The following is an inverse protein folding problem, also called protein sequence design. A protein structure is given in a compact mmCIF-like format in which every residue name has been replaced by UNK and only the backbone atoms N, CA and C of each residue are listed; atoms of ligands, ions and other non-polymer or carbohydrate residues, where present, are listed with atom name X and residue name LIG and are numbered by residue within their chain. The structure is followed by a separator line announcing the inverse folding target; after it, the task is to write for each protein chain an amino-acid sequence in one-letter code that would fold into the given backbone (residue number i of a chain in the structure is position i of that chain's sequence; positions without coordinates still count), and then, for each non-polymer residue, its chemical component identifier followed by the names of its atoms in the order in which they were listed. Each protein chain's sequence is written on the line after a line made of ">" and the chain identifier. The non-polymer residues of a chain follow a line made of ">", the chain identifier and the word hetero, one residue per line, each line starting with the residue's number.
data_IF_828470915909
#
_entry.id   IF_828470915909
#
_cell.length_a   1.000
_cell.length_b   1.000
_cell.length_c   1.000
_cell.angle_alpha   90.00
_cell.angle_beta   90.00
_cell.angle_gamma   90.00
#
_symmetry.space_group_name_H-M   'P 1'
#
loop_
_entity.id
_entity.type
_entity.pdbx_description
1 polymer ?
#
# COMPACT_ATOMS: atom_id res chain seq x y z
N UNK A 1 -15.09 -24.32 9.41
CA UNK A 1 -14.71 -24.02 10.72
C UNK A 1 -15.85 -23.61 11.04
N UNK A 2 -16.39 -23.97 12.74
CA UNK A 2 -16.95 -23.36 13.74
C UNK A 2 -16.43 -22.15 13.56
N UNK A 3 -18.20 -20.89 14.34
CA UNK A 3 -17.59 -19.98 15.15
C UNK A 3 -16.72 -19.71 15.94
N UNK A 4 -16.80 -20.78 16.79
CA UNK A 4 -15.21 -20.94 18.03
C UNK A 4 -14.13 -20.75 17.49
N UNK A 5 -13.86 -22.18 16.76
CA UNK A 5 -12.63 -22.35 16.12
C UNK A 5 -12.27 -20.77 15.66
N UNK A 6 -12.40 -19.88 14.98
CA UNK A 6 -12.47 -18.58 14.54
C UNK A 6 -11.99 -18.10 15.02
N UNK A 7 -12.43 -17.94 16.39
CA UNK A 7 -12.86 -16.59 17.95
C UNK A 7 -11.25 -17.06 18.07
N UNK A 8 -11.10 -18.64 18.81
CA UNK A 8 -9.99 -18.77 18.94
C UNK A 8 -8.79 -18.72 18.05
N UNK A 9 -9.03 -18.58 17.08
CA UNK A 9 -7.54 -18.17 16.42
C UNK A 9 -7.32 -16.92 16.05
N UNK A 10 -8.35 -15.90 16.37
CA UNK A 10 -7.72 -14.94 15.81
C UNK A 10 -7.61 -14.57 17.20
N UNK A 11 -8.18 -14.71 18.59
CA UNK A 11 -6.98 -14.93 19.87
C UNK A 11 -5.81 -15.23 19.83
N UNK A 12 -5.67 -16.41 19.67
CA UNK A 12 -4.41 -16.74 19.53
C UNK A 12 -3.29 -15.87 18.70
N UNK A 13 -3.70 -15.55 17.86
CA UNK A 13 -2.98 -14.68 16.50
C UNK A 13 -2.41 -13.69 17.48
N UNK A 14 -3.39 -12.66 17.98
CA UNK A 14 -3.00 -11.64 18.69
C UNK A 14 -2.64 -11.71 19.32
N UNK A 15 -2.58 -12.78 20.49
CA UNK A 15 -1.61 -12.78 21.51
C UNK A 15 -0.08 -13.35 21.10
N UNK A 16 -0.04 -14.09 19.94
CA UNK A 16 1.40 -14.23 18.95
C UNK A 16 2.02 -13.08 18.59
N UNK A 17 1.37 -11.92 18.34
CA UNK A 17 1.65 -10.44 17.47
C UNK A 17 1.68 -9.65 19.14
N UNK A 18 1.32 -9.69 19.86
CA UNK A 18 1.56 -8.93 21.37
C UNK A 18 3.20 -9.75 22.06
N UNK A 19 3.29 -10.60 21.54
CA UNK A 19 4.89 -11.62 22.00
C UNK A 19 5.78 -10.55 21.01
N UNK A 20 5.42 -10.90 19.60
CA UNK A 20 6.61 -10.31 18.84
C UNK A 20 6.92 -9.13 18.77
N UNK A 21 5.42 -7.92 19.11
CA UNK A 21 5.88 -6.05 19.49
C UNK A 21 6.90 -6.27 20.55
N UNK A 22 6.34 -6.67 21.62
CA UNK A 22 7.08 -7.40 23.13
C UNK A 22 8.69 -7.55 22.67
N UNK A 23 9.06 -8.39 21.89
CA UNK A 23 10.54 -8.77 21.32
C UNK A 23 10.95 -7.67 20.73
N UNK A 24 10.51 -6.74 19.64
CA UNK A 24 10.96 -5.50 19.43
C UNK A 24 11.65 -4.68 20.20
N UNK A 25 11.12 -4.64 21.88
CA UNK A 25 11.91 -4.10 22.86
C UNK A 25 13.39 -4.52 23.14
N UNK A 26 13.26 -5.83 22.82
CA UNK A 26 14.73 -6.26 23.03
C UNK A 26 15.94 -6.38 21.88
N UNK A 27 15.55 -5.76 21.04
CA UNK A 27 16.24 -5.58 19.65
C UNK A 27 16.75 -3.94 19.69
N UNK A 28 18.08 -3.46 19.56
CA UNK A 28 18.52 -2.54 19.34
C UNK A 28 18.10 -1.93 17.96
N UNK A 29 17.22 -1.74 18.01
CA UNK A 29 17.06 -0.35 16.15
C UNK A 29 17.73 0.21 16.96
N UNK A 30 18.10 1.00 15.56
CA UNK A 30 19.35 1.97 15.68
C UNK A 30 17.83 3.15 15.06
N UNK A 31 18.00 4.34 15.65
CA UNK A 31 17.19 5.80 15.06
C UNK A 31 18.07 6.26 14.05
N UNK A 32 19.08 5.40 13.69
CA UNK A 32 19.96 6.43 11.99
C UNK A 32 20.25 5.40 11.08
N UNK A 33 20.52 5.51 10.18
CA UNK A 33 21.30 4.55 9.35
C UNK A 33 22.31 5.56 8.55
N UNK A 34 23.89 5.07 8.77
CA UNK A 34 24.43 5.83 7.72
C UNK A 34 24.64 4.98 6.20
N UNK A 35 24.08 4.15 6.17
CA UNK A 35 24.40 2.97 5.01
C UNK A 35 23.00 3.51 3.92
N UNK A 36 23.94 3.82 2.89
CA UNK A 36 23.37 3.74 1.62
C UNK A 36 22.74 2.65 0.80
N UNK A 37 21.66 2.75 0.49
CA UNK A 37 20.81 1.74 -0.25
C UNK A 37 21.55 0.65 -1.68
N UNK A 38 21.93 -0.64 -1.03
CA UNK A 38 22.80 -1.26 -2.37
C UNK A 38 21.97 -2.47 -3.02
N UNK A 39 21.26 -2.83 -2.14
CA UNK A 39 19.87 -3.75 -2.49
C UNK A 39 19.83 -3.11 -4.10
N UNK A 40 19.36 -3.95 -5.04
CA UNK A 40 18.72 -3.35 -6.36
C UNK A 40 17.61 -4.62 -6.61
N UNK A 41 17.35 -5.50 -6.01
CA UNK A 41 16.11 -6.29 -6.17
C UNK A 41 15.00 -5.78 -5.85
N UNK A 42 15.06 -4.73 -4.65
CA UNK A 42 13.53 -4.30 -4.66
C UNK A 42 13.03 -3.18 -3.44
N UNK A 43 12.38 -2.46 -3.92
CA UNK A 43 12.01 -1.28 -3.20
C UNK A 43 10.86 -1.22 -2.12
N UNK A 44 10.85 -0.86 -0.57
CA UNK A 44 10.39 -0.73 -0.38
C UNK A 44 9.49 0.59 -0.07
N UNK A 45 8.07 0.75 -0.45
CA UNK A 45 7.01 1.11 -0.34
C UNK A 45 6.37 1.66 0.51
N UNK A 46 6.04 3.18 1.26
CA UNK A 46 5.59 3.31 2.47
C UNK A 46 4.31 4.27 2.05
N UNK A 47 2.91 4.60 2.31
CA UNK A 47 2.24 5.42 2.31
C UNK A 47 1.47 5.83 3.99
N UNK A 48 1.41 6.93 4.00
CA UNK A 48 1.65 7.65 5.64
C UNK A 48 0.63 8.94 5.60
N UNK A 49 0.26 8.55 6.82
CA UNK A 49 -0.41 10.37 7.49
C UNK A 49 -0.07 10.95 8.67
N UNK A 50 -1.15 11.92 8.78
CA UNK A 50 -0.29 12.88 10.28
C UNK A 50 -0.90 11.20 11.51
N UNK A 51 -2.12 11.25 11.78
CA UNK A 51 -2.55 10.04 12.54
C UNK A 51 -1.79 8.94 13.09
N UNK A 52 -1.69 8.37 12.26
CA UNK A 52 -0.25 6.79 12.32
C UNK A 52 1.02 6.67 12.25
N UNK A 53 1.61 8.37 12.26
CA UNK A 53 2.81 8.39 12.29
C UNK A 53 3.71 8.05 13.46
N UNK A 54 2.83 8.34 14.91
CA UNK A 54 4.15 8.14 16.16
C UNK A 54 3.60 6.60 16.29
N UNK A 55 2.50 6.11 16.21
CA UNK A 55 2.18 4.63 16.92
C UNK A 55 2.66 3.42 15.19
N UNK A 56 2.07 3.59 14.51
CA UNK A 56 2.34 2.65 13.26
C UNK A 56 3.76 2.91 12.24
N UNK A 57 3.70 4.19 11.93
CA UNK A 57 4.92 4.95 11.00
C UNK A 57 6.07 4.30 11.68
N UNK A 58 6.37 5.05 12.82
CA UNK A 58 8.30 5.62 13.12
C UNK A 58 8.56 3.66 14.21
N UNK A 59 7.30 3.23 14.58
CA UNK A 59 8.22 1.73 15.06
C UNK A 59 8.06 0.74 13.70
N UNK A 60 7.24 1.26 12.58
CA UNK A 60 7.51 0.22 11.23
C UNK A 60 8.77 0.92 10.68
N UNK A 61 9.21 1.93 10.63
CA UNK A 61 10.42 2.52 9.86
C UNK A 61 11.50 1.40 10.74
N UNK A 62 11.98 1.97 12.29
CA UNK A 62 12.73 1.67 12.86
C UNK A 62 13.12 -0.24 12.23
N UNK A 63 11.79 -0.89 12.62
CA UNK A 63 11.72 -2.43 12.37
C UNK A 63 12.44 -2.70 10.59
N UNK A 64 12.07 -2.15 9.37
CA UNK A 64 12.56 -2.06 8.27
C UNK A 64 14.09 -1.76 8.18
N UNK A 65 14.15 -0.75 8.74
CA UNK A 65 15.59 -0.10 8.54
C UNK A 65 16.70 -1.07 9.92
N UNK A 66 16.29 -1.82 10.47
CA UNK A 66 16.94 -3.12 10.98
C UNK A 66 17.24 -4.20 10.05
N UNK A 67 15.92 -4.83 9.83
CA UNK A 67 16.08 -5.92 8.72
C UNK A 67 16.33 -5.32 7.23
N UNK A 68 16.31 -4.40 6.58
CA UNK A 68 16.75 -3.79 5.40
C UNK A 68 17.31 -2.85 5.56
N UNK A 69 18.59 -2.43 5.95
CA UNK A 69 19.76 -1.19 6.36
C UNK A 69 20.78 -1.20 4.80
N UNK A 70 20.62 -2.03 4.30
CA UNK A 70 20.87 -2.30 2.35
C UNK A 70 19.87 -1.78 1.34
N UNK A 71 18.50 -2.14 1.80
CA UNK A 71 17.56 -1.46 0.74
C UNK A 71 16.80 -0.18 0.86
N UNK A 72 16.38 0.45 -0.48
CA UNK A 72 15.64 1.79 -0.48
C UNK A 72 14.17 1.43 0.20
N UNK A 73 14.22 2.55 1.37
CA UNK A 73 12.67 2.77 1.62
C UNK A 73 12.23 4.22 0.91
N UNK A 74 11.02 3.89 0.46
CA UNK A 74 10.24 5.43 -0.24
C UNK A 74 8.76 5.68 0.54
N UNK A 75 8.85 6.49 1.40
CA UNK A 75 8.18 7.06 2.21
C UNK A 75 7.19 8.28 1.09
N UNK A 76 5.62 8.08 1.47
CA UNK A 76 5.01 9.02 0.86
C UNK A 76 4.33 9.54 1.72
N UNK A 77 4.46 10.91 1.89
CA UNK A 77 3.50 11.30 3.24
C UNK A 77 2.36 12.25 2.49
N UNK A 78 1.63 11.57 2.99
CA UNK A 78 0.15 12.04 2.49
C UNK A 78 -0.02 13.27 2.92
N UNK A 79 -0.93 14.64 2.60
CA UNK A 79 -1.35 15.38 3.73
C UNK A 79 -2.09 15.71 4.79
N UNK A 80 -2.80 16.57 5.13
CA UNK A 80 -3.90 16.42 6.19
C UNK A 80 -4.77 17.95 5.70
N UNK A 81 -5.93 17.64 6.17
CA UNK A 81 -6.90 19.04 5.59
C UNK A 81 -6.67 20.13 6.43
N UNK A 82 -6.02 19.84 7.78
CA UNK A 82 -5.74 20.92 9.18
C UNK A 82 -4.34 21.85 8.69
N UNK A 83 -4.17 22.71 7.92
CA UNK A 83 -2.90 23.19 7.34
C UNK A 83 -1.96 23.27 8.69
N UNK A 84 -2.51 23.73 9.59
CA UNK A 84 -1.45 24.45 10.73
C UNK A 84 -1.06 22.90 11.30
N UNK A 85 -2.01 21.81 11.46
CA UNK A 85 -1.29 20.51 12.29
C UNK A 85 -0.18 20.00 11.31
N UNK A 86 -0.85 20.11 9.88
CA UNK A 86 0.13 19.60 8.82
C UNK A 86 1.10 19.97 9.23
N UNK A 87 1.41 21.10 8.53
CA UNK A 87 2.67 21.78 9.00
C UNK A 87 3.67 21.19 10.29
N UNK A 88 3.35 21.27 11.21
CA UNK A 88 3.91 20.79 12.46
C UNK A 88 4.08 19.22 12.33
N UNK A 89 3.28 18.70 12.12
CA UNK A 89 3.50 16.86 11.23
C UNK A 89 4.54 16.77 10.35
N UNK A 90 4.44 17.35 9.22
CA UNK A 90 5.40 17.86 8.30
C UNK A 90 7.05 17.77 8.73
N UNK A 91 6.82 18.71 9.68
CA UNK A 91 8.11 18.88 10.22
C UNK A 91 8.76 17.86 11.49
N UNK A 92 7.61 17.22 11.83
CA UNK A 92 8.51 16.20 13.02
C UNK A 92 8.90 15.28 12.30
N UNK A 93 7.97 14.39 11.05
CA UNK A 93 7.87 13.70 10.12
C UNK A 93 9.59 13.72 9.17
N UNK A 94 9.68 15.10 8.64
CA UNK A 94 10.76 15.21 8.08
C UNK A 94 12.31 15.09 8.83
N UNK A 95 11.93 15.57 9.85
CA UNK A 95 13.54 15.46 10.86
C UNK A 95 13.90 13.91 11.53
N UNK A 96 12.59 13.01 12.21
CA UNK A 96 12.45 11.45 11.84
C UNK A 96 13.14 11.24 10.75
N UNK A 97 12.67 10.85 9.42
CA UNK A 97 12.78 10.31 8.06
C UNK A 97 14.64 10.32 7.59
N UNK A 98 14.97 11.75 7.74
CA UNK A 98 16.40 12.52 7.41
C UNK A 98 17.19 11.89 8.24
N UNK A 99 16.94 10.49 9.24
CA UNK A 99 18.12 10.12 10.16
C UNK A 99 18.87 9.06 9.34
N UNK A 100 17.89 8.73 8.27
CA UNK A 100 18.43 7.52 7.65
C UNK A 100 18.52 7.49 5.72
N UNK A 101 19.76 6.98 5.73
CA UNK A 101 19.95 7.31 4.32
C UNK A 101 19.70 6.24 3.61
N UNK A 102 19.01 5.35 3.72
CA UNK A 102 18.02 4.11 2.44
C UNK A 102 16.82 4.59 2.62
N UNK A 103 16.12 5.47 3.39
CA UNK A 103 15.15 5.97 3.07
C UNK A 103 14.67 7.83 2.15
N UNK A 104 14.41 7.27 1.10
CA UNK A 104 13.82 8.38 0.53
C UNK A 104 12.54 9.43 0.69
N UNK A 105 12.04 10.70 0.89
CA UNK A 105 10.52 10.59 1.07
C UNK A 105 9.91 11.87 0.38
N UNK A 106 8.72 11.91 0.39
CA UNK A 106 7.96 13.06 -0.54
C UNK A 106 7.11 13.78 0.37
N UNK A 107 6.87 14.81 0.65
CA UNK A 107 5.37 15.39 1.43
C UNK A 107 4.75 16.11 0.24
N UNK A 108 3.38 16.34 0.95
CA UNK A 108 2.15 16.77 0.63
C UNK A 108 1.63 17.65 1.68
N UNK A 109 1.43 18.80 1.32
CA UNK A 109 0.61 19.72 2.17
C UNK A 109 -0.56 19.53 1.88
N UNK A 110 -1.21 19.44 1.05
CA UNK A 110 -2.57 18.96 0.95
C UNK A 110 -3.01 17.89 1.07
N UNK A 111 -4.25 16.73 1.10
CA UNK A 111 -4.58 15.58 1.10
C UNK A 111 -4.29 15.16 -0.48
N UNK A 112 -3.83 13.83 -0.61
CA UNK A 112 -3.77 13.11 -2.39
C UNK A 112 -4.57 12.05 -1.96
N UNK A 113 -5.30 11.54 -3.16
CA UNK A 113 -5.69 10.45 -2.98
C UNK A 113 -4.23 9.33 -3.48
N UNK A 114 -4.83 8.29 -3.20
CA UNK A 114 -4.06 6.86 -3.36
C UNK A 114 -3.28 6.23 -4.18
N UNK A 115 -4.01 6.28 -5.03
CA UNK A 115 -3.28 5.90 -6.62
C UNK A 115 -2.15 6.86 -6.43
N UNK A 116 -2.38 8.17 -6.29
CA UNK A 116 -1.08 9.11 -6.36
C UNK A 116 0.06 9.08 -5.62
N UNK A 117 -0.47 8.50 -4.45
CA UNK A 117 0.77 8.16 -3.51
C UNK A 117 1.65 7.23 -4.04
N UNK A 118 1.24 6.34 -4.59
CA UNK A 118 1.13 4.94 -5.04
C UNK A 118 2.09 5.10 -6.39
N UNK A 119 1.58 5.92 -7.29
CA UNK A 119 2.65 6.34 -8.40
C UNK A 119 3.78 6.85 -8.10
N UNK A 120 3.83 7.79 -7.94
CA UNK A 120 4.76 8.48 -6.73
C UNK A 120 5.86 7.73 -6.22
N UNK A 121 5.40 7.03 -5.43
CA UNK A 121 6.48 5.25 -5.16
C UNK A 121 6.95 4.79 -6.01
N UNK A 122 6.11 4.39 -7.01
CA UNK A 122 7.21 3.72 -8.10
C UNK A 122 7.86 4.22 -9.27
N UNK A 123 7.79 5.62 -9.19
CA UNK A 123 8.61 6.34 -9.84
C UNK A 123 10.22 6.71 -9.42
N UNK A 124 10.07 6.71 -7.83
CA UNK A 124 11.10 7.35 -7.15
C UNK A 124 11.60 5.80 -6.54
N UNK A 125 11.10 4.45 -6.87
CA UNK A 125 11.89 3.90 -6.50
C UNK A 125 12.72 3.34 -7.34
N UNK A 126 14.35 2.37 -7.04
CA UNK A 126 15.47 2.04 -7.76
C UNK A 126 15.19 0.90 -8.44
N UNK A 127 14.56 -0.08 -7.80
CA UNK A 127 14.67 -1.08 -8.34
C UNK A 127 13.11 -1.10 -9.32
N UNK A 128 13.02 -2.59 -9.97
CA UNK A 128 11.60 -2.98 -10.95
C UNK A 128 11.15 -3.37 -10.32
N UNK A 129 11.00 -4.00 -8.88
CA UNK A 129 10.30 -4.73 -8.13
C UNK A 129 9.69 -3.47 -6.81
N UNK A 130 8.59 -3.18 -6.72
CA UNK A 130 8.53 -2.57 -5.58
C UNK A 130 7.33 -3.14 -4.85
N UNK A 131 7.60 -3.01 -3.30
CA UNK A 131 6.69 -3.08 -2.35
C UNK A 131 6.00 -2.27 -1.88
N UNK A 132 4.49 -2.41 -2.17
CA UNK A 132 3.96 -1.14 -1.69
C UNK A 132 2.95 -1.63 -0.02
N UNK A 133 3.11 -1.07 0.66
CA UNK A 133 2.55 -1.10 2.39
C UNK A 133 1.65 0.15 2.92
N UNK A 134 1.00 0.11 3.12
CA UNK A 134 0.31 1.15 3.88
C UNK A 134 1.45 0.72 5.49
N UNK A 135 0.92 2.02 6.14
CA UNK A 135 1.81 2.51 7.17
C UNK A 135 1.63 1.52 8.50
N UNK A 136 0.23 1.21 8.64
CA UNK A 136 -0.66 0.28 9.81
C UNK A 136 -0.29 -1.79 9.46
N UNK A 137 0.64 -1.81 9.24
CA UNK A 137 1.50 -3.51 9.29
C UNK A 137 2.34 -3.17 10.48
N UNK A 138 1.79 -4.25 10.89
CA UNK A 138 3.49 -4.84 11.91
C UNK A 138 3.91 -5.96 11.41
N UNK A 139 5.27 -6.19 11.63
CA UNK A 139 6.18 -7.02 10.97
C UNK A 139 7.27 -7.82 11.80
N UNK A 140 7.63 -8.56 11.96
CA UNK A 140 8.74 -9.47 12.78
C UNK A 140 9.88 -10.36 11.80
N UNK A 141 10.57 -10.45 12.90
CA UNK A 141 12.47 -10.68 12.53
C UNK A 141 12.43 -11.48 10.98
N UNK A 142 11.55 -12.20 10.58
CA UNK A 142 11.17 -13.42 9.50
C UNK A 142 10.88 -12.63 8.59
N UNK A 143 10.56 -11.41 8.52
CA UNK A 143 9.89 -10.43 7.52
C UNK A 143 11.02 -10.77 5.99
N UNK A 144 12.06 -10.30 6.37
CA UNK A 144 12.95 -9.96 4.90
C UNK A 144 13.35 -11.24 4.62
N UNK A 145 13.20 -12.58 5.26
CA UNK A 145 13.68 -14.11 4.86
C UNK A 145 12.59 -14.32 3.99
N UNK A 146 11.06 -14.24 4.75
CA UNK A 146 9.83 -14.47 3.75
C UNK A 146 10.19 -13.91 2.25
N UNK A 147 10.14 -12.25 2.26
CA UNK A 147 10.35 -11.87 0.80
C UNK A 147 11.15 -12.49 -0.01
N UNK A 148 12.42 -12.97 0.49
CA UNK A 148 13.81 -13.49 -0.02
C UNK A 148 13.62 -14.60 -0.42
N UNK A 149 12.51 -15.73 -0.22
CA UNK A 149 12.51 -16.84 -0.05
C UNK A 149 11.21 -17.81 -0.38
N UNK A 150 9.96 -17.05 -0.46
CA UNK A 150 8.66 -17.48 -0.72
C UNK A 150 8.84 -17.31 -2.68
N UNK A 151 9.33 -16.83 -2.84
CA UNK A 151 9.35 -16.24 -4.29
C UNK A 151 8.74 -15.54 -5.06
N UNK A 152 7.64 -14.61 -4.24
CA UNK A 152 6.99 -13.64 -4.85
C UNK A 152 8.29 -12.51 -5.32
N UNK A 153 9.48 -12.44 -5.39
CA UNK A 153 10.28 -11.68 -6.20
C UNK A 153 10.30 -12.30 -7.64
N UNK A 154 9.77 -13.28 -8.53
CA UNK A 154 9.79 -13.77 -9.46
C UNK A 154 8.11 -13.28 -10.58
N UNK A 155 7.29 -12.55 -9.02
CA UNK A 155 6.14 -12.10 -9.52
C UNK A 155 6.11 -11.14 -9.65
N UNK A 156 5.25 -10.25 -10.96
CA UNK A 156 4.42 -9.21 -11.42
C UNK A 156 3.91 -8.35 -10.62
N UNK A 157 2.99 -9.04 -10.02
CA UNK A 157 2.26 -8.39 -8.76
C UNK A 157 1.51 -9.84 -7.87
N UNK A 158 2.08 -9.53 -6.47
CA UNK A 158 2.18 -9.95 -5.98
C UNK A 158 1.20 -10.16 -4.30
N UNK A 159 -0.35 -10.15 -4.16
CA UNK A 159 -0.61 -9.84 -2.67
C UNK A 159 -0.71 -10.88 -1.77
N UNK A 160 0.12 -10.11 -0.94
CA UNK A 160 0.60 -10.75 0.17
C UNK A 160 -0.57 -11.23 1.28
N UNK A 161 -0.82 -12.31 2.13
CA UNK A 161 -2.15 -12.55 2.76
C UNK A 161 -3.28 -11.87 2.06
N UNK A 162 -3.66 -11.84 1.15
CA UNK A 162 -4.77 -11.60 0.05
C UNK A 162 -4.95 -10.14 0.74
N UNK A 163 -4.71 -9.41 0.93
CA UNK A 163 -4.46 -7.51 1.60
C UNK A 163 -3.69 -6.26 0.47
N UNK A 164 -4.23 -5.42 -0.18
CA UNK A 164 -4.26 -4.74 -0.91
C UNK A 164 -2.95 -3.50 0.04
N UNK A 165 -3.22 -3.97 1.49
CA UNK A 165 -2.02 -3.06 2.00
C UNK A 165 -0.85 -3.32 2.23
N UNK A 166 -0.64 -4.61 1.49
CA UNK A 166 0.80 -4.76 1.29
C UNK A 166 0.67 -5.60 0.15
N UNK A 167 1.93 -5.29 -1.05
CA UNK A 167 1.75 -6.18 -2.54
C UNK A 167 2.99 -5.45 -2.44
N UNK A 168 3.46 -6.96 -3.64
CA UNK A 168 3.94 -6.45 -4.80
C UNK A 168 3.60 -6.12 -6.08
N UNK A 169 4.41 -5.09 -6.45
CA UNK A 169 4.53 -4.67 -8.12
C UNK A 169 5.43 -4.59 -9.07
N UNK A 170 5.52 -5.08 -10.38
CA UNK A 170 6.78 -4.90 -10.83
C UNK A 170 6.31 -3.77 -11.70
N UNK A 171 7.34 -2.97 -12.51
CA UNK A 171 7.14 -1.46 -12.82
C UNK A 171 6.91 -2.07 -14.32
N UNK A 172 7.12 -3.37 -14.63
CA UNK A 172 6.55 -3.39 -16.19
C UNK A 172 5.06 -3.93 -16.04
N UNK A 173 4.63 -4.20 -15.21
CA UNK A 173 2.94 -3.99 -14.74
C UNK A 173 2.44 -2.91 -15.32
N UNK A 174 2.67 -1.89 -14.74
CA UNK A 174 2.31 -0.36 -15.26
C UNK A 174 2.67 0.05 -17.08
N UNK A 175 3.86 -0.52 -17.40
CA UNK A 175 3.70 -0.78 -19.20
C UNK A 175 2.64 -1.22 -19.74
N UNK A 176 2.09 -2.46 -19.06
CA UNK A 176 0.93 -3.38 -19.27
C UNK A 176 -0.40 -2.62 -19.33
N UNK A 177 -0.80 -2.50 -17.69
CA UNK A 177 -2.14 -1.96 -17.41
C UNK A 177 -2.28 -0.57 -17.53
N UNK A 178 -1.39 0.11 -17.41
CA UNK A 178 -0.95 1.75 -17.18
C UNK A 178 -0.89 1.85 -15.27
N UNK A 179 -0.93 2.99 -15.17
CA UNK A 179 -0.85 4.03 -13.91
C UNK A 179 -1.71 2.95 -13.18
N UNK A 180 -1.83 3.42 -11.69
CA UNK A 180 -3.01 3.79 -10.70
C UNK A 180 -3.78 4.98 -11.14
N UNK A 181 -5.22 5.28 -11.37
CA UNK A 181 -5.82 6.10 -11.75
C UNK A 181 -5.98 7.50 -11.14
N UNK A 182 -5.66 8.05 -10.36
CA UNK A 182 -5.20 10.12 -10.10
C UNK A 182 -6.65 10.20 -9.93
N UNK A 183 -7.86 9.91 -10.90
CA UNK A 183 -9.42 10.56 -10.60
C UNK A 183 -9.71 9.96 -9.44
N UNK A 184 -9.41 8.99 -8.65
CA UNK A 184 -9.64 8.67 -7.03
C UNK A 184 -9.07 9.42 -6.89
N UNK A 185 -9.86 10.52 -5.95
CA UNK A 185 -9.27 11.35 -5.24
C UNK A 185 -9.01 11.28 -3.89
N UNK A 186 -9.34 9.98 -3.66
CA UNK A 186 -9.29 9.99 -1.99
C UNK A 186 -9.09 8.01 -1.71
N UNK A 187 -9.75 7.43 -0.66
CA UNK A 187 -9.40 6.36 -0.69
C UNK A 187 -10.32 4.85 -0.35
N UNK A 188 -10.23 4.25 -1.38
CA UNK A 188 -11.35 3.12 -1.41
C UNK A 188 -11.53 2.55 -3.15
N UNK A 189 -11.44 1.46 -3.61
CA UNK A 189 -11.88 0.88 -5.12
C UNK A 189 -10.98 1.27 -5.72
N UNK A 190 -9.28 1.87 -5.73
CA UNK A 190 -8.27 1.84 -6.74
C UNK A 190 -7.72 0.45 -6.80
N UNK A 191 -7.96 -0.77 -5.74
CA UNK A 191 -7.47 -1.77 -5.51
C UNK A 191 -8.52 -2.55 -6.82
N UNK A 192 -9.63 -2.48 -6.71
CA UNK A 192 -10.52 -2.88 -7.65
C UNK A 192 -10.86 -2.52 -8.89
N UNK A 193 -10.59 -0.95 -9.03
CA UNK A 193 -9.97 -0.62 -10.38
C UNK A 193 -8.60 -1.09 -11.19
N UNK A 194 -7.71 -2.13 -10.08
CA UNK A 194 -6.46 -1.65 -10.40
C UNK A 194 -6.53 -3.52 -10.89
N UNK A 195 -7.19 -4.49 -10.17
CA UNK A 195 -7.90 -5.58 -10.83
C UNK A 195 -8.58 -5.97 -11.74
N UNK A 196 -9.31 -5.05 -12.00
CA UNK A 196 -10.48 -5.03 -13.49
C UNK A 196 -9.44 -5.02 -14.43
N UNK A 197 -8.53 -3.83 -14.75
CA UNK A 197 -7.76 -3.44 -15.57
C UNK A 197 -6.66 -4.45 -15.96
N UNK A 198 -6.05 -5.22 -14.86
CA UNK A 198 -5.05 -6.26 -15.02
C UNK A 198 -5.88 -7.55 -15.94
N UNK A 199 -7.16 -7.88 -15.50
CA UNK A 199 -7.70 -8.76 -15.97
C UNK A 199 -8.35 -8.43 -17.57
N UNK A 200 -8.56 -7.20 -17.60
CA UNK A 200 -8.76 -6.96 -19.47
C UNK A 200 -7.47 -7.15 -19.95
N UNK A 201 -6.52 -6.99 -19.35
CA UNK A 201 -4.85 -7.33 -20.07
C UNK A 201 -4.31 -9.20 -20.08
N UNK A 202 -5.76 -9.70 -19.26
CA UNK A 202 -5.00 -11.29 -19.09
C UNK A 202 -4.21 -11.37 -17.79
N UNK A 203 -3.70 -10.65 -17.25
CA UNK A 203 -3.10 -10.85 -15.76
C UNK A 203 -4.04 -11.10 -14.13
N UNK A 204 -3.36 -11.86 -13.68
CA UNK A 204 -3.98 -12.28 -12.76
C UNK A 204 -3.22 -11.88 -11.46
N UNK A 205 -3.59 -11.36 -10.22
CA UNK A 205 -2.98 -11.38 -9.14
C UNK A 205 -2.40 -12.84 -8.31
N UNK A 206 -1.04 -12.97 -8.47
CA UNK A 206 -0.56 -14.32 -7.14
C UNK A 206 -0.47 -14.10 -5.58
N UNK A 207 -0.87 -15.09 -5.27
CA UNK A 207 -1.29 -14.39 -3.68
C UNK A 207 -0.02 -15.60 -2.93
N UNK A 208 0.29 -14.58 -1.88
CA UNK A 208 1.73 -15.30 -1.09
C UNK A 208 1.00 -15.09 0.23
N UNK A 209 1.30 -16.12 1.13
CA UNK A 209 1.25 -15.95 2.42
C UNK A 209 2.35 -15.62 3.65
N UNK A 210 2.32 -14.92 4.28
CA UNK A 210 3.38 -14.28 5.33
C UNK A 210 3.11 -14.40 6.69
N UNK A 211 3.66 -15.48 7.24
CA UNK A 211 3.36 -15.64 8.69
C UNK A 211 3.80 -14.23 9.76
N UNK A 212 5.14 -13.17 9.08
CA UNK A 212 5.92 -12.47 9.69
C UNK A 212 5.00 -10.78 9.35
N UNK A 213 3.97 -10.89 8.69
CA UNK A 213 3.55 -9.44 8.75
C UNK A 213 1.61 -9.73 8.98
N UNK A 214 1.68 -8.02 9.73
CA UNK A 214 0.01 -8.16 9.99
C UNK A 214 -0.18 -6.85 9.39
N UNK A 215 -1.38 -6.87 9.19
CA UNK A 215 -2.26 -5.77 9.11
C UNK A 215 -3.38 -5.43 10.32
N UNK A 216 -2.98 -4.11 11.20
CA UNK A 216 -3.46 -3.54 12.32
C UNK A 216 -4.86 -3.15 12.35
N UNK A 217 -5.78 -3.60 10.80
CA UNK A 217 -6.96 -2.52 10.96
C UNK A 217 -7.62 -1.57 11.69
N UNK A 218 -6.67 -0.08 11.90
CA UNK A 218 -6.51 0.46 12.58
C UNK A 218 -7.93 1.66 11.61
N UNK A 219 -8.81 1.83 12.98
CA UNK A 219 -9.65 2.99 12.83
C UNK A 219 -9.10 4.05 12.88
N UNK A 220 -9.14 5.39 11.85
CA UNK A 220 -8.24 6.57 12.21
C UNK A 220 -9.16 7.38 13.21
N UNK A 221 -8.72 8.17 14.29
CA UNK A 221 -9.47 9.56 14.87
C UNK A 221 -9.99 10.40 13.81
N UNK A 222 -8.75 10.87 12.87
CA UNK A 222 -9.11 12.02 11.89
C UNK A 222 -8.71 11.02 10.65
N UNK A 223 -9.25 11.59 9.21
CA UNK A 223 -9.08 11.21 7.94
C UNK A 223 -8.24 12.44 7.56
N UNK A 224 -7.31 12.10 6.37
CA UNK A 224 -7.04 13.07 5.47
C UNK A 224 -7.88 14.73 4.74
N UNK A 225 -9.15 13.89 4.39
CA UNK A 225 -10.14 14.86 3.85
C UNK A 225 -11.01 15.60 4.77
N UNK A 226 -11.06 15.03 6.12
CA UNK A 226 -11.92 15.71 7.32
C UNK A 226 -13.01 15.32 7.27
N UNK A 227 -14.30 15.86 7.42
CA UNK A 227 -15.87 15.49 8.15
C UNK A 227 -16.49 15.29 6.38
N UNK A 228 -15.80 15.85 6.06
CA UNK A 228 -16.52 16.46 3.96
C UNK A 228 -16.40 15.38 3.39
N UNK A 229 -15.58 14.47 3.97
CA UNK A 229 -16.28 13.06 2.57
C UNK A 229 -17.10 11.89 3.18
N UNK A 230 -18.22 11.87 2.08
CA UNK A 230 -18.84 10.84 2.88
C UNK A 230 -18.52 9.39 3.34
N UNK A 231 -18.02 8.66 4.53
CA UNK A 231 -17.52 7.51 4.43
C UNK A 231 -18.29 6.64 4.59
N UNK A 232 -18.51 6.10 3.78
CA UNK A 232 -19.25 4.68 2.98
C UNK A 232 -18.20 3.72 3.38
N UNK A 233 -18.58 2.22 3.39
CA UNK A 233 -17.85 1.03 4.12
C UNK A 233 -16.95 1.61 5.05
N UNK A 234 -17.24 2.07 6.45
CA UNK A 234 -16.06 2.46 7.53
C UNK A 234 -15.00 2.71 6.90
N UNK A 235 -14.92 2.97 5.74
CA UNK A 235 -13.47 3.84 4.95
C UNK A 235 -13.26 4.36 3.82
N UNK A 236 -14.41 4.21 3.22
CA UNK A 236 -14.16 4.04 1.26
C UNK A 236 -15.00 5.39 1.45
N UNK A 237 -14.32 6.35 0.40
CA UNK A 237 -14.73 7.76 -0.26
C UNK A 237 -16.09 7.66 -0.78
N UNK A 238 -17.05 8.30 -0.75
CA UNK A 238 -18.27 8.18 -1.48
C UNK A 238 -17.66 8.96 -2.84
N UNK A 239 -16.55 9.63 -3.12
CA UNK A 239 -16.43 10.19 -4.47
C UNK A 239 -15.36 9.11 -5.02
N UNK A 240 -14.74 8.36 -4.50
CA UNK A 240 -14.18 7.49 -4.98
C UNK A 240 -15.28 6.10 -5.61
N UNK A 241 -15.93 5.62 -4.89
CA UNK A 241 -17.32 4.95 -5.26
C UNK A 241 -17.84 5.49 -6.65
N UNK A 242 -18.27 7.11 -6.60
CA UNK A 242 -18.93 7.64 -7.65
C UNK A 242 -17.72 7.76 -9.09
N UNK A 243 -16.87 7.02 -9.31
CA UNK A 243 -16.38 7.14 -9.51
C UNK A 243 -15.66 5.93 -10.72
N UNK A 244 -15.94 4.83 -9.56
CA UNK A 244 -15.94 3.92 -9.93
C UNK A 244 -16.99 3.17 -10.75
N UNK A 245 -17.89 3.74 -9.67
CA UNK A 245 -19.51 3.32 -10.93
C UNK A 245 -19.56 4.52 -11.84
N UNK A 246 -19.25 5.16 -12.46
CA UNK A 246 -18.73 5.82 -13.50
C UNK A 246 -17.91 5.32 -14.46
N UNK A 247 -16.85 5.30 -14.09
CA UNK A 247 -15.65 4.17 -15.26
C UNK A 247 -16.48 2.82 -15.44
N UNK A 248 -16.96 1.81 -14.98
CA UNK A 248 -17.04 0.28 -14.44
C UNK A 248 -18.71 0.08 -14.98
N UNK A 249 -18.93 -0.69 -16.24
CA UNK A 249 -20.86 -1.09 -16.29
C UNK A 249 -20.23 -2.87 -15.41
N UNK A 250 -21.37 -3.30 -14.86
CA UNK A 250 -21.32 -4.69 -13.63
C UNK A 250 -22.52 -5.35 -14.33
N UNK A 251 -21.87 -6.47 -14.11
CA UNK A 251 -23.15 -7.49 -14.73
C UNK A 251 -23.08 -9.54 -13.52
N UNK A 252 -24.01 -9.60 -13.52
CA UNK A 252 -23.68 -10.68 -12.79
C UNK A 252 -24.15 -12.35 -13.46
N UNK A 253 -24.09 -12.07 -14.84
CA UNK A 253 -24.34 -13.09 -15.77
C UNK A 253 -23.09 -12.44 -17.04
N UNK A 254 -22.31 -13.63 -17.74
CA UNK A 254 -21.63 -13.20 -19.03
C UNK A 254 -22.43 -12.60 -19.98
N UNK A 255 -21.88 -11.44 -20.63
CA UNK A 255 -22.15 -10.47 -21.61
C UNK A 255 -20.84 -10.30 -22.74
N UNK A 256 -21.51 -10.31 -23.96
CA UNK A 256 -20.36 -9.55 -24.80
C UNK A 256 -19.32 -8.16 -24.65
N UNK A 257 -18.40 -8.73 -24.45
CA UNK A 257 -17.22 -7.35 -24.03
C UNK A 257 -17.01 -7.22 -22.25
N UNK A 258 -18.01 -8.18 -21.56
CA UNK A 258 -17.62 -8.04 -20.25
C UNK A 258 -16.85 -9.30 -20.02
N UNK A 259 -15.52 -9.15 -18.64
CA UNK A 259 -14.70 -9.98 -17.97
C UNK A 259 -15.33 -10.28 -16.80
N UNK A 260 -14.95 -12.05 -16.29
CA UNK A 260 -14.97 -11.70 -15.04
C UNK A 260 -13.97 -11.72 -13.99
N UNK A 261 -14.41 -11.02 -13.10
CA UNK A 261 -13.06 -10.01 -12.13
C UNK A 261 -13.81 -10.85 -10.82
N UNK A 262 -12.48 -11.60 -10.18
CA UNK A 262 -12.28 -11.83 -8.91
C UNK A 262 -12.66 -11.16 -7.69
N UNK A 263 -12.07 -9.60 -7.76
CA UNK A 263 -12.67 -8.61 -6.72
C UNK A 263 -14.32 -8.04 -6.62
N UNK A 264 -14.52 -7.92 -7.78
CA UNK A 264 -15.98 -7.70 -8.58
C UNK A 264 -16.72 -8.69 -8.01
N UNK A 265 -16.44 -10.16 -7.70
CA UNK A 265 -17.23 -11.27 -7.79
C UNK A 265 -18.54 -11.27 -8.93
N UNK A 266 -18.36 -10.61 -10.26
CA UNK A 266 -18.72 -10.66 -11.11
C UNK A 266 -18.18 -10.65 -12.40
N UNK A 267 -19.14 -10.16 -13.59
CA UNK A 267 -18.78 -9.29 -14.64
C UNK A 267 -18.87 -8.23 -14.92
N UNK A 268 -17.75 -7.62 -15.50
CA UNK A 268 -16.88 -6.07 -15.74
C UNK A 268 -16.70 -6.06 -16.89
N UNK A 269 -17.14 -4.51 -17.71
CA UNK A 269 -17.11 -4.04 -18.77
C UNK A 269 -16.49 -2.70 -18.44
N UNK A 270 -15.14 -2.29 -19.10
CA UNK A 270 -15.08 -0.59 -19.53
C UNK A 270 -16.32 0.20 -19.63
N UNK A 271 -16.29 1.54 -19.31
CA UNK A 271 -17.61 2.43 -20.14
C UNK A 271 -16.53 3.11 -21.35
N UNK A 272 -17.38 3.36 -22.06
CA UNK A 272 -16.26 3.95 -23.56
C UNK A 272 -16.00 5.23 -23.10
N UNK A 273 -14.81 5.66 -23.54
CA UNK A 273 -14.32 7.03 -22.95
C UNK A 273 -13.72 6.89 -21.74
N UNK A 274 -13.75 6.06 -20.63
CA UNK A 274 -13.32 6.40 -19.08
C UNK A 274 -12.35 5.57 -19.35
N UNK A 275 -11.51 5.36 -20.40
CA UNK A 275 -9.94 4.51 -20.57
C UNK A 275 -8.83 5.72 -19.41
N UNK A 276 -7.82 4.82 -18.56
CA UNK A 276 -7.10 5.42 -17.66
C UNK A 276 -6.26 5.92 -18.06
N UNK A 277 -5.91 7.49 -18.05
CA UNK A 277 -4.92 8.43 -19.00
C UNK A 277 -3.51 8.36 -18.76
N UNK A 278 -2.96 8.25 -19.03
CA UNK A 278 -1.16 8.17 -19.46
C UNK A 278 -1.42 9.28 -18.26
N UNK A 279 -0.51 9.28 -16.88
CA UNK A 279 -0.33 9.85 -15.93
C UNK A 279 1.13 10.48 -16.08
N UNK A 280 1.80 9.41 -16.16
CA UNK A 280 3.27 10.14 -16.48
C UNK A 280 4.20 9.32 -17.42
N UNK A 281 5.59 9.43 -17.84
CA UNK A 281 5.93 9.21 -19.20
C UNK A 281 6.54 7.79 -18.52
N UNK A 282 6.54 6.99 -19.78
CA UNK A 282 7.38 5.44 -19.72
C UNK A 282 8.71 5.66 -19.74
N UNK A 283 9.18 6.94 -19.87
CA UNK A 283 10.63 7.31 -19.31
C UNK A 283 10.77 6.79 -18.00
N UNK A 284 9.85 7.60 -17.19
CA UNK A 284 10.21 7.95 -15.87
C UNK A 284 9.54 6.26 -14.77
N UNK A 285 9.87 5.14 -15.25
CA UNK A 285 9.97 4.23 -14.82
C UNK A 285 11.36 3.35 -14.92
N UNK A 286 12.23 4.11 -15.61
CA UNK A 286 13.62 4.22 -15.76
C UNK A 286 14.88 4.06 -14.76
#
# INVERSE_FOLDING_TARGET
>A
MGKFSRLSAVLLNNIKWWFIKKSWLFVSCKNNNDKLPTNQNYTLGITTYKERFDTYLKPLILHLNHLFPDTQIVVAVNGFHNQQQQQIYLEKITAFLMSFKNVTFFTYDEPQGLCKLWNQIIIKANSPKVFLFNDDISINKAFRKEIETTGILNSNFGIINQSYSHYLIDKSIIQKVGWFDERFPAIGYEDHDYEIRMALNGLVPEFFNFSSIKNEVVVPKDWSWGENDNIILRKYSSANEKHYLSKWEFSEIEKEGFIFVRIAQGYVKLKVGMETPNFYTTTELN
#
